data_IF_387789539607
#
_entry.id   IF_387789539607
#
_cell.length_a   1.000
_cell.length_b   1.000
_cell.length_c   1.000
_cell.angle_alpha   90.00
_cell.angle_beta   90.00
_cell.angle_gamma   90.00
#
_symmetry.space_group_name_H-M   'P 1'
#
loop_
_entity.id
_entity.type
_entity.pdbx_description
1 polymer ?
#
# COMPACT_ATOMS: atom_id res chain seq x y z
N UNK A 1 -46.88 -32.78 17.55
CA UNK A 1 -46.40 -33.53 16.45
C UNK A 1 -46.08 -32.33 15.49
N UNK A 2 -45.50 -31.98 14.60
CA UNK A 2 -44.96 -31.59 13.44
C UNK A 2 -45.44 -29.91 13.59
N UNK A 3 -44.76 -29.41 12.65
CA UNK A 3 -43.27 -28.71 12.16
C UNK A 3 -42.91 -27.39 11.78
N UNK A 4 -41.90 -26.81 12.18
CA UNK A 4 -40.82 -26.89 11.37
C UNK A 4 -40.59 -26.31 10.56
N UNK A 5 -40.43 -25.02 10.64
CA UNK A 5 -40.18 -23.86 9.55
C UNK A 5 -38.33 -23.55 9.24
N UNK A 6 -38.05 -24.79 8.64
CA UNK A 6 -36.44 -24.29 7.73
C UNK A 6 -36.64 -22.97 7.15
N UNK A 7 -35.98 -22.16 7.43
CA UNK A 7 -35.72 -20.78 6.38
C UNK A 7 -33.90 -20.96 6.59
N UNK A 8 -33.66 -22.12 5.32
CA UNK A 8 -32.67 -21.58 4.50
C UNK A 8 -31.90 -20.44 4.59
N UNK A 9 -31.29 -19.87 5.15
CA UNK A 9 -30.43 -18.96 4.45
C UNK A 9 -29.44 -18.89 3.72
N UNK A 10 -29.65 -18.88 2.17
CA UNK A 10 -28.92 -18.54 1.51
C UNK A 10 -28.09 -17.40 1.46
N UNK A 11 -26.74 -17.38 2.34
CA UNK A 11 -26.28 -15.90 1.79
C UNK A 11 -25.34 -15.93 1.16
N UNK A 12 -26.24 -15.01 0.31
CA UNK A 12 -25.52 -14.16 -0.79
C UNK A 12 -24.41 -12.98 -0.24
N UNK A 13 -23.16 -13.61 -0.40
CA UNK A 13 -22.16 -12.13 -0.26
C UNK A 13 -22.56 -10.70 -0.56
N UNK A 14 -23.33 -10.18 0.49
CA UNK A 14 -23.69 -8.96 0.07
C UNK A 14 -22.80 -7.89 0.20
N UNK A 15 -22.59 -6.79 -1.29
CA UNK A 15 -21.15 -6.44 -1.38
C UNK A 15 -21.12 -5.16 -0.24
N UNK A 16 -19.79 -4.89 0.52
CA UNK A 16 -19.82 -4.09 0.94
C UNK A 16 -20.19 -2.92 0.93
N UNK A 17 -20.98 -1.63 2.10
CA UNK A 17 -21.67 -0.37 1.71
C UNK A 17 -20.46 0.04 2.23
N UNK A 18 -20.95 1.60 1.49
CA UNK A 18 -19.82 2.56 1.28
C UNK A 18 -19.69 2.94 3.11
N UNK A 19 -20.79 2.56 4.00
CA UNK A 19 -20.67 2.55 5.26
C UNK A 19 -19.61 1.66 6.50
N UNK A 20 -19.49 0.88 5.79
CA UNK A 20 -18.32 -0.09 5.73
C UNK A 20 -17.12 0.05 5.67
N UNK A 21 -17.02 0.69 4.34
CA UNK A 21 -15.75 1.27 3.66
C UNK A 21 -15.07 1.99 4.48
N UNK A 22 -15.93 2.73 4.57
CA UNK A 22 -15.51 4.39 5.38
C UNK A 22 -14.73 3.44 7.36
N UNK A 23 -15.67 2.85 7.77
CA UNK A 23 -15.07 2.41 8.78
C UNK A 23 -13.87 1.44 9.12
N UNK A 24 -13.89 0.75 7.94
CA UNK A 24 -12.89 -0.14 7.70
C UNK A 24 -11.65 0.76 7.28
N UNK A 25 -11.53 1.86 6.76
CA UNK A 25 -10.34 2.78 6.46
C UNK A 25 -9.69 3.55 7.53
N UNK A 26 -11.07 3.64 8.52
CA UNK A 26 -10.55 4.49 9.64
C UNK A 26 -9.83 3.35 10.40
N UNK A 27 -10.27 2.50 10.36
CA UNK A 27 -9.31 1.46 11.59
C UNK A 27 -8.12 0.57 10.54
N UNK A 28 -7.88 1.24 9.35
CA UNK A 28 -6.48 0.85 8.90
C UNK A 28 -5.43 1.93 9.50
N UNK A 29 -3.83 1.38 9.26
CA UNK A 29 -2.84 2.63 9.71
C UNK A 29 -2.29 3.55 9.10
N UNK A 30 -2.11 4.45 9.92
CA UNK A 30 -2.05 5.88 9.14
C UNK A 30 -0.19 5.60 8.93
N UNK A 31 -0.33 5.94 7.83
CA UNK A 31 1.59 5.85 7.23
C UNK A 31 1.97 7.16 7.36
N UNK A 32 1.04 8.23 7.83
CA UNK A 32 1.63 9.39 7.87
C UNK A 32 2.48 9.50 9.18
N UNK A 33 2.46 8.41 10.22
CA UNK A 33 3.05 8.31 11.65
C UNK A 33 4.20 7.90 11.73
N UNK A 34 4.96 7.70 10.17
CA UNK A 34 5.99 7.24 10.31
C UNK A 34 7.17 8.29 10.63
N UNK A 35 8.00 8.45 11.31
CA UNK A 35 8.57 9.37 11.79
C UNK A 35 9.46 10.28 10.44
N UNK A 36 9.45 11.60 10.66
CA UNK A 36 10.70 12.19 9.37
C UNK A 36 12.01 11.76 9.59
N UNK A 37 12.33 11.25 10.53
CA UNK A 37 13.98 10.69 10.21
C UNK A 37 13.77 9.28 9.25
N UNK A 38 13.01 8.93 9.47
CA UNK A 38 12.90 7.28 8.23
C UNK A 38 12.97 7.89 7.12
N UNK A 39 12.06 8.90 6.89
CA UNK A 39 11.67 9.44 5.18
C UNK A 39 12.69 10.17 5.00
N UNK A 40 13.88 10.70 5.81
CA UNK A 40 15.40 11.17 5.83
C UNK A 40 16.29 10.68 5.24
N UNK A 41 16.17 9.08 6.05
CA UNK A 41 17.02 7.94 5.77
C UNK A 41 17.06 7.60 4.35
N UNK A 42 15.77 7.31 3.69
CA UNK A 42 15.57 6.97 2.39
C UNK A 42 15.38 8.16 1.31
N UNK A 43 15.78 9.28 1.65
CA UNK A 43 15.86 10.17 0.96
C UNK A 43 14.77 10.76 0.37
N UNK A 44 13.79 10.99 1.29
CA UNK A 44 12.48 11.84 0.86
C UNK A 44 12.57 12.73 1.60
N UNK A 45 12.41 13.98 1.42
CA UNK A 45 12.54 15.09 2.24
C UNK A 45 11.13 15.69 2.87
N UNK A 46 10.90 15.51 4.00
CA UNK A 46 10.24 15.75 4.74
C UNK A 46 8.89 16.74 4.95
N UNK A 47 9.64 17.67 3.68
CA UNK A 47 8.60 19.18 3.64
C UNK A 47 7.61 18.84 2.42
N UNK A 48 8.20 17.59 1.73
CA UNK A 48 7.37 16.97 0.70
C UNK A 48 6.39 16.32 0.80
N UNK A 49 6.33 15.54 2.22
CA UNK A 49 5.20 14.67 2.52
C UNK A 49 3.89 14.92 2.20
N UNK A 50 3.16 14.40 1.71
CA UNK A 50 1.28 14.54 1.76
C UNK A 50 0.82 13.13 2.02
N UNK A 51 0.00 13.45 2.69
CA UNK A 51 -1.33 12.62 2.67
C UNK A 51 -2.41 11.86 2.03
N UNK A 52 -2.25 13.26 0.66
CA UNK A 52 -3.06 13.56 -0.24
C UNK A 52 -3.19 12.64 -1.39
N UNK A 53 -4.33 11.80 -1.87
CA UNK A 53 -4.42 10.54 -2.96
C UNK A 53 -5.23 11.95 -3.55
N UNK A 54 -4.19 11.99 -5.20
CA UNK A 54 -5.01 13.05 -5.94
C UNK A 54 -5.60 14.12 -5.74
N UNK A 55 -5.09 14.80 -4.65
CA UNK A 55 -5.08 16.22 -4.10
C UNK A 55 -6.40 16.06 -3.36
N UNK A 56 -7.31 14.57 -2.79
CA UNK A 56 -8.09 13.90 -1.76
C UNK A 56 -7.42 14.08 -0.73
N UNK A 57 -7.85 14.54 0.64
CA UNK A 57 -7.64 14.24 2.28
C UNK A 57 -8.22 12.53 2.13
N UNK A 58 -9.31 12.21 1.65
CA UNK A 58 -9.99 10.90 2.01
C UNK A 58 -10.29 10.42 0.59
N UNK A 59 -9.83 9.00 1.02
CA UNK A 59 -10.42 8.06 -0.03
C UNK A 59 -10.82 6.40 0.40
N UNK A 60 -12.22 6.23 -0.01
CA UNK A 60 -12.54 5.17 0.93
C UNK A 60 -11.65 3.88 0.80
N UNK A 61 -11.16 3.10 1.76
CA UNK A 61 -10.53 1.95 1.18
C UNK A 61 -8.81 2.31 1.56
N UNK A 62 -8.53 3.19 1.95
CA UNK A 62 -7.04 3.83 1.20
C UNK A 62 -6.80 4.72 2.38
N UNK A 63 -5.67 4.83 3.30
CA UNK A 63 -4.51 5.93 4.14
C UNK A 63 -2.96 5.50 3.23
N UNK A 64 -2.58 6.53 2.98
CA UNK A 64 -1.38 7.24 2.11
C UNK A 64 -0.59 7.94 2.80
N UNK A 65 0.52 8.04 2.68
CA UNK A 65 1.97 9.25 3.02
C UNK A 65 2.92 9.02 1.78
N UNK A 66 3.00 9.60 1.19
CA UNK A 66 4.29 9.94 0.07
C UNK A 66 4.78 11.44 0.09
N UNK A 67 5.77 11.46 -0.53
CA UNK A 67 6.58 12.73 -1.03
C UNK A 67 8.19 11.83 -1.87
N UNK A 68 9.04 13.09 -1.89
CA UNK A 68 9.66 12.80 -2.88
C UNK A 68 11.25 13.78 -2.30
N UNK A 69 12.17 13.49 -3.00
CA UNK A 69 13.60 13.81 -3.04
C UNK A 69 13.42 14.98 -3.51
N UNK A 70 14.96 16.04 -2.97
CA UNK A 70 14.91 17.32 -3.70
C UNK A 70 16.57 17.71 -4.20
N UNK A 71 16.45 17.97 -5.25
CA UNK A 71 15.39 17.65 -6.39
C UNK A 71 14.36 16.89 -6.79
N UNK A 72 13.61 16.69 -7.54
CA UNK A 72 12.44 15.77 -7.55
C UNK A 72 12.56 14.88 -8.90
N UNK A 73 13.82 13.69 -8.55
CA UNK A 73 14.10 12.68 -9.16
C UNK A 73 12.67 11.15 -9.13
N UNK A 74 12.60 11.38 -7.61
CA UNK A 74 11.86 9.85 -7.52
C UNK A 74 10.48 10.31 -6.46
N UNK A 75 9.72 9.61 -6.93
CA UNK A 75 8.60 9.55 -5.41
C UNK A 75 8.32 8.62 -4.88
N UNK A 76 8.13 8.27 -3.57
CA UNK A 76 8.19 7.21 -2.86
C UNK A 76 6.39 7.27 -2.22
N UNK A 77 5.86 6.46 -2.25
CA UNK A 77 4.37 6.24 -1.84
C UNK A 77 4.17 5.23 -0.97
N UNK A 78 3.55 5.09 0.54
CA UNK A 78 3.08 4.56 1.34
C UNK A 78 1.86 4.47 1.45
N UNK A 79 1.28 2.63 1.61
CA UNK A 79 -0.25 2.82 1.24
C UNK A 79 -0.44 2.15 2.20
N UNK A 80 -1.62 2.44 3.56
CA UNK A 80 -2.38 1.16 3.95
C UNK A 80 -3.70 1.02 3.46
N UNK A 81 -4.41 -0.16 3.10
CA UNK A 81 -5.71 -0.41 2.63
C UNK A 81 -6.42 -1.75 2.69
N UNK A 82 -7.39 -1.34 2.73
CA UNK A 82 -8.50 -2.67 2.62
C UNK A 82 -8.47 -3.88 1.70
N UNK A 83 -7.72 -3.75 0.66
CA UNK A 83 -7.55 -4.56 0.16
C UNK A 83 -6.61 -5.70 0.11
N UNK A 84 -6.50 -6.58 -0.15
CA UNK A 84 -6.23 -8.08 -0.38
C UNK A 84 -4.86 -8.06 -1.47
N UNK A 85 -3.57 -8.57 -0.93
CA UNK A 85 -2.71 -8.99 -2.06
C UNK A 85 -3.29 -9.72 -3.06
N UNK A 86 -4.14 -10.49 -3.05
CA UNK A 86 -5.00 -11.35 -3.78
C UNK A 86 -5.48 -10.22 -4.64
N UNK A 87 -6.29 -8.93 -4.20
CA UNK A 87 -7.09 -8.02 -5.03
C UNK A 87 -6.22 -7.47 -5.91
N UNK A 88 -5.29 -7.37 -5.65
CA UNK A 88 -4.14 -6.73 -6.16
C UNK A 88 -3.40 -7.82 -7.87
N UNK A 89 -2.87 -8.64 -7.18
CA UNK A 89 -2.68 -9.66 -8.01
C UNK A 89 -3.53 -9.75 -9.10
N UNK A 90 -5.09 -10.13 -8.45
CA UNK A 90 -6.48 -9.99 -9.72
C UNK A 90 -6.48 -8.94 -10.44
N UNK A 91 -6.61 -7.83 -9.79
CA UNK A 91 -6.19 -6.57 -10.81
C UNK A 91 -5.16 -6.29 -11.50
N UNK A 92 -4.20 -6.71 -11.25
CA UNK A 92 -3.11 -6.25 -12.00
C UNK A 92 -2.31 -7.76 -12.68
N UNK A 93 -3.33 -9.15 -13.07
CA UNK A 93 -3.23 -9.92 -13.60
C UNK A 93 -2.26 -10.41 -14.80
N UNK A 94 -1.93 -9.22 -15.44
CA UNK A 94 -0.74 -9.30 -16.30
C UNK A 94 0.58 -8.84 -15.76
N UNK A 95 0.47 -8.49 -14.73
CA UNK A 95 2.32 -8.55 -14.27
C UNK A 95 2.27 -9.22 -13.87
N UNK A 96 3.73 -9.80 -13.07
CA UNK A 96 4.50 -10.64 -12.59
C UNK A 96 4.52 -10.18 -11.15
N UNK A 97 3.93 -11.14 -9.95
CA UNK A 97 4.45 -10.50 -9.00
C UNK A 97 5.41 -11.81 -8.13
N UNK A 98 6.53 -10.89 -7.80
CA UNK A 98 7.97 -11.97 -7.83
C UNK A 98 8.01 -12.12 -6.13
N UNK A 99 7.86 -13.21 -5.27
CA UNK A 99 8.13 -13.37 -3.70
C UNK A 99 9.33 -12.42 -3.56
N UNK A 100 9.45 -11.98 -2.30
CA UNK A 100 10.55 -10.73 -1.31
C UNK A 100 10.15 -11.71 -0.29
N UNK A 101 10.98 -11.34 0.30
CA UNK A 101 11.30 -11.21 1.90
C UNK A 101 12.21 -9.84 2.83
N UNK A 102 11.48 -8.82 2.84
CA UNK A 102 12.01 -7.99 3.76
C UNK A 102 11.92 -7.86 4.98
N UNK A 103 13.29 -7.46 5.93
CA UNK A 103 12.83 -7.14 7.08
C UNK A 103 12.36 -8.21 8.38
N UNK A 104 12.51 -9.64 7.50
CA UNK A 104 11.28 -10.87 7.65
C UNK A 104 10.26 -10.93 7.22
N UNK A 105 9.42 -9.71 6.71
CA UNK A 105 7.65 -9.82 6.17
C UNK A 105 7.94 -9.92 4.82
N UNK A 106 7.09 -11.29 4.88
CA UNK A 106 6.87 -11.74 3.24
C UNK A 106 5.81 -10.82 2.66
N UNK A 107 6.24 -10.70 1.08
CA UNK A 107 5.36 -9.71 0.29
C UNK A 107 5.84 -10.65 -1.20
N UNK A 108 5.33 -9.46 -1.89
CA UNK A 108 5.78 -9.68 -3.58
C UNK A 108 6.09 -8.00 -3.98
N UNK A 109 7.39 -8.17 -4.74
CA UNK A 109 7.85 -7.09 -5.61
C UNK A 109 6.94 -6.95 -7.07
N UNK A 110 6.20 -5.92 -7.42
CA UNK A 110 5.70 -6.01 -8.99
C UNK A 110 5.97 -4.73 -9.37
N UNK A 111 5.65 -4.48 -11.11
CA UNK A 111 5.96 -3.45 -11.34
C UNK A 111 4.91 -2.93 -12.77
N UNK A 112 4.23 -1.93 -12.75
CA UNK A 112 3.75 -1.92 -14.31
C UNK A 112 4.31 -1.05 -15.20
N UNK A 113 4.99 -0.24 -15.06
CA UNK A 113 6.47 0.19 -15.68
C UNK A 113 7.24 -0.12 -15.62
N UNK A 114 8.24 0.56 -16.53
CA UNK A 114 10.03 0.72 -16.32
C UNK A 114 10.20 1.73 -15.09
N UNK A 115 9.62 2.47 -15.16
CA UNK A 115 9.73 3.68 -14.39
C UNK A 115 9.84 3.49 -12.98
N UNK A 116 8.87 2.10 -12.60
CA UNK A 116 8.01 2.12 -11.05
C UNK A 116 8.62 0.71 -10.25
N UNK A 117 8.74 0.80 -9.05
CA UNK A 117 8.72 -0.80 -8.47
C UNK A 117 7.71 -0.47 -7.14
N UNK A 118 6.53 -1.67 -6.73
CA UNK A 118 6.37 -1.29 -5.80
C UNK A 118 6.51 -2.84 -5.06
N UNK A 119 6.12 -2.76 -3.80
CA UNK A 119 6.32 -3.93 -2.86
C UNK A 119 4.94 -3.86 -2.17
N UNK A 120 4.12 -5.19 -1.93
CA UNK A 120 3.05 -5.43 -1.32
C UNK A 120 3.22 -6.52 -0.10
N UNK A 121 2.65 -6.40 0.87
CA UNK A 121 2.76 -7.62 2.08
C UNK A 121 0.88 -7.48 2.64
N UNK A 122 0.89 -8.24 2.65
CA UNK A 122 0.12 -8.72 3.47
C UNK A 122 -0.45 -7.75 4.91
N UNK A 123 -1.97 -7.74 5.63
CA UNK A 123 -2.01 -7.14 6.42
C UNK A 123 -3.03 -7.71 7.48
N UNK A 124 -3.45 -7.60 8.12
CA UNK A 124 -4.62 -8.23 9.13
C UNK A 124 -6.10 -7.29 8.50
N UNK A 125 -5.89 -6.42 7.86
CA UNK A 125 -6.93 -5.63 7.14
C UNK A 125 -7.20 -5.05 5.82
N UNK A 126 -6.20 -6.26 4.98
CA UNK A 126 -6.09 -5.78 3.81
C UNK A 126 -4.55 -6.00 3.21
N UNK A 127 -3.73 -5.09 3.12
CA UNK A 127 -2.50 -4.56 2.77
C UNK A 127 -1.19 -3.58 3.29
N UNK A 128 -0.40 -3.40 2.91
CA UNK A 128 0.76 -2.58 3.05
C UNK A 128 1.00 -2.51 1.47
N UNK A 129 1.21 -1.56 1.10
CA UNK A 129 2.20 -1.47 0.06
C UNK A 129 3.46 -0.50 -0.16
N UNK A 130 4.55 -0.38 -0.71
CA UNK A 130 5.58 0.64 -0.93
C UNK A 130 5.69 1.16 -2.55
N UNK A 131 5.61 2.12 -3.03
CA UNK A 131 5.51 2.12 -4.20
C UNK A 131 6.44 3.35 -4.64
N UNK A 132 7.79 2.89 -5.24
CA UNK A 132 8.43 4.12 -5.56
C UNK A 132 8.60 4.64 -7.54
N UNK A 133 8.27 5.45 -7.55
CA UNK A 133 8.65 5.88 -9.20
C UNK A 133 9.37 7.18 -9.31
N UNK A 134 10.02 6.77 -9.98
CA UNK A 134 11.04 7.33 -10.95
C UNK A 134 10.51 8.75 -11.90
N UNK A 135 10.89 9.95 -11.65
CA UNK A 135 10.32 11.24 -12.06
C UNK A 135 10.93 11.90 -12.97
N UNK A 136 12.44 11.74 -12.63
CA UNK A 136 13.38 12.04 -13.82
C UNK A 136 13.65 11.18 -14.72
N UNK A 137 13.84 11.18 -15.83
CA UNK A 137 14.49 9.65 -16.64
C UNK A 137 15.67 10.10 -17.03
N UNK A 138 16.42 10.80 -16.43
CA UNK A 138 17.85 10.86 -16.69
C UNK A 138 18.50 10.87 -15.59
N UNK A 139 17.66 11.00 -14.45
CA UNK A 139 18.37 10.09 -12.82
C UNK A 139 18.95 8.61 -12.79
N UNK A 140 20.06 8.63 -12.38
CA UNK A 140 20.26 7.42 -11.82
C UNK A 140 19.65 6.05 -11.07
N UNK A 141 18.90 7.35 -10.56
CA UNK A 141 17.57 6.28 -9.51
C UNK A 141 17.09 5.06 -10.65
N UNK A 142 17.13 3.79 -9.47
CA UNK A 142 16.78 2.18 -10.19
C UNK A 142 15.60 2.17 -9.16
N UNK A 143 14.38 2.15 -10.08
CA UNK A 143 13.27 1.82 -8.97
C UNK A 143 13.50 0.96 -7.33
N UNK A 144 13.77 -0.38 -8.17
CA UNK A 144 13.14 -1.30 -7.37
C UNK A 144 14.90 -1.09 -6.19
N UNK A 145 15.93 -1.07 -6.59
CA UNK A 145 16.92 -0.72 -5.44
C UNK A 145 16.33 0.77 -4.64
N UNK A 146 15.91 1.34 -4.86
CA UNK A 146 15.23 2.47 -3.91
C UNK A 146 13.70 2.00 -3.13
N UNK A 147 13.23 0.92 -3.86
CA UNK A 147 12.35 0.49 -2.99
C UNK A 147 12.67 -0.21 -1.72
N UNK A 148 13.26 -1.00 -2.30
CA UNK A 148 13.92 -2.26 -1.51
C UNK A 148 14.60 -1.32 -0.18
N UNK A 149 15.37 0.04 -0.74
CA UNK A 149 15.98 0.56 0.41
C UNK A 149 15.11 1.44 1.41
N UNK A 150 14.16 2.13 0.53
CA UNK A 150 12.85 1.91 1.22
C UNK A 150 12.17 1.20 2.49
N UNK A 151 11.84 -0.25 1.97
CA UNK A 151 11.31 -1.11 2.39
C UNK A 151 11.99 -1.60 3.34
N UNK A 152 13.67 -1.81 3.36
CA UNK A 152 14.11 -2.08 4.74
C UNK A 152 14.16 -1.28 5.90
N UNK A 153 13.96 0.19 5.67
CA UNK A 153 13.67 1.09 6.70
C UNK A 153 12.32 1.45 7.09
N UNK A 154 11.42 1.19 6.31
CA UNK A 154 9.64 1.16 6.40
C UNK A 154 9.00 0.05 6.59
N UNK A 155 9.51 -1.24 6.19
CA UNK A 155 8.35 -2.27 6.40
C UNK A 155 8.65 -3.03 8.20
N UNK A 156 9.65 -2.73 8.59
CA UNK A 156 10.24 -2.58 10.29
C UNK A 156 8.50 -2.23 10.76
N UNK A 157 8.51 -0.98 10.67
CA UNK A 157 7.42 -0.26 11.48
C UNK A 157 5.56 -0.43 11.24
N UNK A 158 5.80 -1.54 10.13
CA UNK A 158 4.34 -2.02 9.76
C UNK A 158 4.03 -2.73 10.84
N UNK A 159 2.27 -2.78 11.75
CA UNK A 159 1.90 -2.92 12.14
C UNK A 159 2.09 -5.08 12.00
N UNK A 160 1.61 -5.25 13.10
CA UNK A 160 2.10 -6.94 13.12
C UNK A 160 0.46 -7.41 12.87
#
# INVERSE_FOLDING_TARGET
>A
MSGGCSSTTDGTPTAPTTQDKQAATAALWDPCTIPHETWQQVGVAPSTLRPTIAGSDHVDGFKHCGGHDVPWTFGVDVWSQIYSVDDYRHKESGTTFTPVTIAGRDGFEYHKTADECNLIFASEKGSYSIEVLKQDPESAVVPCDQATTVANAIVPLFPR
#
